data_IF_583167385238
#
_entry.id   IF_583167385238
#
_cell.length_a   1.000
_cell.length_b   1.000
_cell.length_c   1.000
_cell.angle_alpha   90.00
_cell.angle_beta   90.00
_cell.angle_gamma   90.00
#
_symmetry.space_group_name_H-M   'P 1'
#
loop_
_entity.id
_entity.type
_entity.pdbx_description
1 polymer ?
#
# COMPACT_ATOMS: atom_id res chain seq x y z
N UNK A 1 -5.01 -4.69 -27.47
CA UNK A 1 -6.55 -5.47 -27.32
C UNK A 1 -7.33 -4.44 -28.09
N UNK A 2 -7.17 -3.09 -27.63
CA UNK A 2 -7.99 -2.04 -28.01
C UNK A 2 -8.84 -2.53 -30.29
N UNK A 3 -7.72 -2.71 -30.80
CA UNK A 3 -7.58 -2.82 -32.08
C UNK A 3 -7.78 -4.23 -32.41
N UNK A 4 -8.03 -5.14 -31.66
CA UNK A 4 -8.30 -6.89 -31.77
C UNK A 4 -9.00 -7.40 -31.45
N UNK A 5 -10.32 -7.56 -32.51
CA UNK A 5 -11.93 -7.84 -33.19
C UNK A 5 -11.81 -9.24 -32.23
N UNK A 6 -10.99 -10.02 -31.87
CA UNK A 6 -11.24 -11.25 -31.28
C UNK A 6 -11.18 -10.94 -29.31
N UNK A 7 -10.31 -10.03 -29.16
CA UNK A 7 -10.08 -9.46 -27.73
C UNK A 7 -10.58 -8.58 -27.33
N UNK A 8 -10.92 -7.45 -27.85
CA UNK A 8 -11.42 -6.04 -27.40
C UNK A 8 -12.45 -6.08 -26.50
N UNK A 9 -13.33 -7.22 -26.41
CA UNK A 9 -14.49 -7.19 -25.78
C UNK A 9 -13.84 -7.35 -24.17
N UNK A 10 -13.51 -8.82 -24.47
CA UNK A 10 -12.55 -9.83 -23.14
C UNK A 10 -12.22 -8.70 -22.35
N UNK A 11 -11.09 -7.90 -23.05
CA UNK A 11 -10.08 -6.75 -22.38
C UNK A 11 -10.91 -5.53 -21.63
N UNK A 12 -11.65 -5.26 -22.61
CA UNK A 12 -12.49 -4.27 -21.68
C UNK A 12 -13.57 -4.49 -20.75
N UNK A 13 -14.29 -5.95 -20.80
CA UNK A 13 -15.02 -6.82 -19.68
C UNK A 13 -14.02 -6.77 -17.84
N UNK A 14 -12.93 -7.03 -18.34
CA UNK A 14 -11.44 -7.52 -17.39
C UNK A 14 -11.55 -5.90 -16.89
N UNK A 15 -11.05 -5.11 -17.57
CA UNK A 15 -10.70 -3.81 -17.25
C UNK A 15 -11.79 -2.79 -16.68
N UNK A 16 -12.87 -3.19 -17.04
CA UNK A 16 -13.80 -2.22 -16.53
C UNK A 16 -14.31 -2.55 -14.65
N UNK A 17 -13.62 -3.75 -14.24
CA UNK A 17 -13.99 -4.56 -13.21
C UNK A 17 -12.50 -4.85 -12.33
N UNK A 18 -11.68 -4.26 -12.26
CA UNK A 18 -10.02 -4.28 -12.27
C UNK A 18 -10.18 -2.56 -11.68
N UNK A 19 -10.10 -2.79 -10.10
CA UNK A 19 -9.43 -1.79 -9.27
C UNK A 19 -8.27 -1.66 -8.66
N UNK A 20 -8.08 -0.96 -8.08
CA UNK A 20 -7.31 -0.50 -7.14
C UNK A 20 -8.22 -0.48 -6.04
N UNK A 21 -7.43 -1.31 -4.53
CA UNK A 21 -8.42 -1.21 -3.72
C UNK A 21 -8.55 0.38 -2.95
N UNK A 22 -7.75 1.32 -3.25
CA UNK A 22 -8.05 2.36 -2.73
C UNK A 22 -8.60 3.41 -3.30
N UNK A 23 -9.20 2.75 -4.44
CA UNK A 23 -10.34 3.63 -5.68
C UNK A 23 -11.78 2.89 -4.94
N UNK A 24 -11.42 2.04 -4.77
CA UNK A 24 -12.56 0.95 -4.36
C UNK A 24 -13.03 1.35 -2.59
N UNK A 25 -12.01 1.88 -1.73
CA UNK A 25 -12.14 2.18 -0.64
C UNK A 25 -12.85 3.97 -0.78
N UNK A 26 -11.80 4.39 -1.67
CA UNK A 26 -12.61 6.15 -1.60
C UNK A 26 -14.28 6.31 -3.04
N UNK A 27 -14.64 4.82 -3.40
CA UNK A 27 -15.78 5.04 -4.01
C UNK A 27 -17.14 4.92 -2.71
N UNK A 28 -16.54 3.80 -1.34
CA UNK A 28 -17.18 3.23 -0.44
C UNK A 28 -16.93 4.63 0.48
N UNK A 29 -16.51 5.44 0.11
CA UNK A 29 -16.72 6.37 1.29
C UNK A 29 -15.81 6.22 2.62
N UNK A 30 -14.86 5.37 2.72
CA UNK A 30 -14.16 4.98 4.14
C UNK A 30 -14.32 5.84 5.29
N UNK A 31 -14.64 5.41 5.92
CA UNK A 31 -14.37 6.42 7.23
C UNK A 31 -13.27 5.43 8.64
N UNK A 32 -12.13 6.07 8.65
CA UNK A 32 -11.73 5.76 10.15
C UNK A 32 -13.09 5.68 11.27
N UNK A 33 -12.50 4.79 12.51
CA UNK A 33 -13.68 4.39 12.82
C UNK A 33 -13.12 4.67 14.28
N UNK A 34 -11.42 4.38 14.63
CA UNK A 34 -10.63 4.47 15.90
C UNK A 34 -9.65 5.79 15.68
N UNK A 35 -9.15 6.25 16.86
CA UNK A 35 -7.91 7.20 16.77
C UNK A 35 -7.24 6.25 16.53
N UNK A 36 -6.17 6.46 15.88
CA UNK A 36 -4.50 5.94 15.57
C UNK A 36 -3.32 7.19 16.08
N UNK A 37 -2.43 6.92 16.79
CA UNK A 37 -1.22 7.66 16.69
C UNK A 37 -1.16 8.50 15.37
N UNK A 38 -0.46 9.87 15.76
CA UNK A 38 -0.13 10.79 14.64
C UNK A 38 0.66 10.21 13.88
N UNK A 39 1.10 9.12 13.11
CA UNK A 39 2.63 8.73 12.25
C UNK A 39 2.68 9.52 11.61
N UNK A 40 3.85 9.59 11.17
CA UNK A 40 4.93 10.55 10.17
C UNK A 40 4.66 8.96 9.12
N UNK A 41 3.83 8.88 8.20
CA UNK A 41 4.04 7.69 7.01
C UNK A 41 4.51 8.55 5.79
N UNK A 42 5.65 7.89 5.10
CA UNK A 42 6.35 7.92 3.97
C UNK A 42 5.81 7.73 2.63
N UNK A 43 4.70 7.81 1.88
CA UNK A 43 3.89 7.19 0.90
C UNK A 43 5.17 7.11 -0.37
N UNK A 44 4.68 5.11 -0.39
CA UNK A 44 5.74 5.15 -1.72
C UNK A 44 4.78 4.87 -2.73
N UNK A 45 4.82 6.11 -4.18
CA UNK A 45 3.85 6.03 -5.37
C UNK A 45 4.37 4.47 -6.10
N UNK A 46 3.84 3.71 -6.11
CA UNK A 46 4.41 2.44 -6.92
C UNK A 46 3.99 2.64 -8.13
N UNK A 47 5.41 2.10 -9.30
CA UNK A 47 5.05 2.77 -10.64
C UNK A 47 4.36 2.02 -11.10
N UNK A 48 4.08 0.87 -11.09
CA UNK A 48 2.65 -0.01 -11.72
C UNK A 48 1.05 0.73 -11.61
N UNK A 49 0.95 1.49 -10.26
CA UNK A 49 -0.09 2.11 -9.76
C UNK A 49 -0.08 3.75 -10.64
N UNK A 50 1.11 4.43 -10.72
CA UNK A 50 0.96 5.47 -11.30
C UNK A 50 0.87 6.10 -12.82
N UNK A 51 2.06 4.71 -13.13
CA UNK A 51 1.78 4.68 -14.61
C UNK A 51 1.25 3.73 -15.56
N UNK A 52 0.67 2.23 -14.72
CA UNK A 52 -0.14 1.42 -15.16
C UNK A 52 -1.68 1.80 -14.95
N UNK A 53 -2.01 2.00 -13.97
CA UNK A 53 -3.16 2.42 -13.38
C UNK A 53 -4.12 3.70 -13.46
N UNK A 54 -2.63 4.81 -13.28
CA UNK A 54 -2.75 5.75 -13.41
C UNK A 54 -3.75 6.34 -12.04
N UNK A 55 -3.27 6.00 -10.42
CA UNK A 55 -3.89 5.79 -9.62
C UNK A 55 -2.82 6.91 -8.84
N UNK A 56 -2.89 8.02 -8.35
CA UNK A 56 -2.09 8.60 -7.84
C UNK A 56 -2.45 9.54 -6.93
N UNK A 57 -3.55 9.85 -6.56
CA UNK A 57 -3.77 10.64 -4.90
C UNK A 57 -4.73 9.81 -4.38
N UNK A 58 -5.04 9.38 -4.41
CA UNK A 58 -6.44 8.14 -3.67
C UNK A 58 -6.06 7.39 -2.42
N UNK A 59 -4.71 6.65 -2.88
CA UNK A 59 -3.78 6.25 -1.60
C UNK A 59 -3.44 7.14 -0.45
N UNK A 60 -3.06 8.45 -0.86
CA UNK A 60 -2.62 9.49 -0.03
C UNK A 60 -3.67 9.70 1.24
N UNK A 61 -4.90 10.67 0.04
CA UNK A 61 -5.80 11.15 0.87
C UNK A 61 -6.54 9.67 1.44
N UNK A 62 -6.93 8.80 1.29
CA UNK A 62 -7.10 7.69 2.65
C UNK A 62 -6.48 7.54 3.28
N UNK A 63 -5.04 7.50 3.15
CA UNK A 63 -4.09 7.85 4.64
C UNK A 63 -4.26 9.00 5.45
N UNK A 64 -4.52 10.23 4.56
CA UNK A 64 -4.35 11.19 5.39
C UNK A 64 -5.92 11.14 5.97
N UNK A 65 -6.94 10.78 5.22
CA UNK A 65 -8.45 10.60 6.13
C UNK A 65 -8.42 9.66 7.11
N UNK A 66 -7.58 8.93 6.63
CA UNK A 66 -7.33 7.68 8.43
C UNK A 66 -6.52 8.92 9.44
N UNK A 67 -6.12 9.57 9.34
CA UNK A 67 -5.48 10.28 10.70
C UNK A 67 -3.87 10.04 10.72
N UNK A 68 -3.05 9.66 9.45
CA UNK A 68 -1.75 9.99 9.27
C UNK A 68 -1.36 11.04 8.93
N UNK A 69 -0.14 11.54 9.23
CA UNK A 69 1.11 12.22 8.44
C UNK A 69 1.45 12.05 7.61
N UNK A 70 0.80 11.94 6.45
CA UNK A 70 1.39 11.46 4.89
C UNK A 70 2.76 12.58 4.45
N UNK A 71 4.01 12.05 4.57
CA UNK A 71 5.32 12.68 4.34
C UNK A 71 5.43 12.69 2.98
N UNK A 72 5.93 13.85 1.92
CA UNK A 72 6.56 13.81 0.68
C UNK A 72 7.72 13.19 1.04
N UNK A 73 8.18 12.40 0.11
CA UNK A 73 9.12 11.19 -0.66
C UNK A 73 10.21 12.18 -1.14
N UNK A 74 11.43 13.01 -1.37
CA UNK A 74 12.44 13.41 -2.39
C UNK A 74 12.42 12.38 -3.21
N UNK A 75 12.02 13.01 -4.70
CA UNK A 75 12.05 11.85 -5.83
C UNK A 75 11.16 10.51 -5.84
N UNK A 76 9.95 10.72 -5.18
CA UNK A 76 9.29 9.73 -4.90
C UNK A 76 8.52 9.21 -6.25
N UNK A 77 8.44 9.78 -7.37
CA UNK A 77 8.00 9.24 -8.39
C UNK A 77 8.99 7.88 -8.79
N UNK A 78 10.27 8.03 -8.53
CA UNK A 78 11.25 7.21 -8.55
C UNK A 78 11.12 5.63 -7.92
N UNK A 79 11.81 4.42 -9.29
CA UNK A 79 11.70 3.53 -9.11
C UNK A 79 12.15 2.54 -7.86
N UNK A 80 11.59 1.89 -6.68
CA UNK A 80 12.28 1.24 -5.93
C UNK A 80 13.14 0.17 -6.76
N UNK A 81 13.51 -0.19 -7.94
CA UNK A 81 14.48 -1.43 -8.29
C UNK A 81 13.80 -3.05 -8.51
N UNK A 82 12.78 -3.12 -7.92
CA UNK A 82 12.11 -4.18 -7.73
C UNK A 82 11.57 -4.77 -9.00
N UNK A 83 10.64 -3.66 -9.86
CA UNK A 83 9.70 -4.14 -11.45
C UNK A 83 10.29 -5.43 -11.65
N UNK A 84 9.59 -6.78 -11.11
CA UNK A 84 9.66 -8.32 -11.32
C UNK A 84 10.87 -8.83 -11.38
N UNK A 85 10.97 -9.17 -12.07
CA UNK A 85 12.46 -9.89 -12.52
C UNK A 85 13.95 -9.07 -12.57
N UNK A 86 13.01 -8.14 -12.47
CA UNK A 86 14.35 -6.89 -13.01
C UNK A 86 15.64 -6.46 -11.69
N UNK A 87 14.65 -7.12 -10.39
CA UNK A 87 16.33 -7.11 -9.46
C UNK A 87 17.14 -8.45 -9.38
N UNK A 88 16.40 -9.62 -10.09
CA UNK A 88 17.27 -10.74 -10.15
C UNK A 88 18.55 -10.44 -11.56
N UNK A 89 17.58 -9.47 -12.66
CA UNK A 89 18.33 -9.69 -14.11
C UNK A 89 19.49 -8.73 -14.27
N UNK A 90 19.02 -7.57 -13.21
CA UNK A 90 19.94 -6.14 -12.32
C UNK A 90 20.24 -6.06 -11.47
N UNK A 91 20.87 -6.83 -10.55
CA UNK A 91 20.88 -6.70 -9.17
C UNK A 91 21.39 -5.44 -8.81
N UNK A 92 23.02 -5.21 -9.49
CA UNK A 92 23.46 -3.76 -9.03
C UNK A 92 22.88 -2.68 -9.16
N UNK A 93 22.28 -2.63 -10.11
CA UNK A 93 21.33 -1.04 -10.82
C UNK A 93 19.80 -1.19 -9.27
N UNK A 94 19.23 -2.26 -9.22
CA UNK A 94 18.23 -2.63 -8.56
C UNK A 94 18.52 -2.23 -6.62
N UNK A 95 19.49 -2.54 -6.59
CA UNK A 95 20.17 -1.94 -5.46
C UNK A 95 20.65 -0.95 -5.33
N UNK A 96 21.11 -0.28 -6.11
CA UNK A 96 21.28 1.55 -6.13
C UNK A 96 20.17 1.98 -6.19
N UNK A 97 19.45 1.96 -6.71
CA UNK A 97 17.88 2.44 -7.22
C UNK A 97 17.22 2.59 -5.53
N UNK A 98 17.36 0.62 -4.59
CA UNK A 98 16.99 0.61 -3.49
C UNK A 98 17.34 1.33 -2.18
N UNK A 99 19.14 1.44 -2.34
CA UNK A 99 19.70 2.43 -1.18
C UNK A 99 19.25 4.52 -1.71
N UNK A 100 19.20 4.29 -2.83
CA UNK A 100 18.50 5.75 -2.90
C UNK A 100 17.25 6.14 -2.60
N UNK A 101 16.48 5.42 -2.53
CA UNK A 101 14.99 5.35 -2.28
C UNK A 101 15.14 4.90 -0.84
N UNK A 102 15.72 4.55 -0.09
CA UNK A 102 15.75 4.15 1.56
C UNK A 102 16.58 5.40 1.97
N UNK A 103 17.58 5.93 1.44
CA UNK A 103 17.93 7.12 1.98
C UNK A 103 17.12 8.68 1.58
N UNK A 104 16.21 8.76 1.38
CA UNK A 104 15.47 9.55 0.51
C UNK A 104 14.16 9.54 1.76
N UNK A 105 13.37 8.39 2.11
CA UNK A 105 12.63 7.70 2.73
C UNK A 105 13.02 8.10 4.16
N UNK A 106 14.37 8.16 4.55
CA UNK A 106 15.07 8.03 5.76
C UNK A 106 15.16 9.48 6.54
N UNK A 107 15.99 10.60 5.06
CA UNK A 107 15.29 11.97 5.51
C UNK A 107 14.23 12.21 5.69
N UNK A 108 13.05 11.61 5.65
CA UNK A 108 11.89 12.47 5.91
C UNK A 108 11.41 12.18 7.46
N UNK A 109 12.22 11.23 8.62
CA UNK A 109 12.21 10.79 9.73
C UNK A 109 10.57 10.46 9.60
N UNK A 110 10.30 9.89 8.97
CA UNK A 110 8.74 8.56 8.83
C UNK A 110 9.21 7.49 9.55
N UNK A 111 8.11 7.43 10.46
CA UNK A 111 7.59 6.23 11.49
C UNK A 111 7.46 4.81 10.66
N UNK A 112 6.80 5.11 9.20
CA UNK A 112 6.99 3.93 8.46
C UNK A 112 6.27 4.15 7.10
N UNK A 113 6.82 3.72 6.64
CA UNK A 113 6.74 3.30 4.78
C UNK A 113 5.32 2.43 4.10
N UNK A 114 4.36 3.30 3.68
CA UNK A 114 3.50 3.04 3.13
C UNK A 114 3.64 2.54 1.34
N UNK A 115 2.79 1.26 0.75
CA UNK A 115 3.42 1.34 -0.54
C UNK A 115 2.16 0.06 -0.87
N UNK A 116 1.69 0.33 -2.26
CA UNK A 116 0.52 -0.37 -2.74
C UNK A 116 1.33 -1.89 -3.57
N UNK A 117 2.53 -2.08 -3.62
CA UNK A 117 3.04 -2.81 -4.18
C UNK A 117 3.97 -3.97 -3.62
N UNK A 118 3.55 -5.10 -3.31
CA UNK A 118 4.69 -6.14 -3.04
C UNK A 118 6.04 -6.35 -3.14
N UNK A 119 6.52 -6.24 -4.43
CA UNK A 119 7.57 -6.03 -4.82
C UNK A 119 8.30 -4.76 -4.21
N UNK A 120 7.78 -3.79 -4.23
CA UNK A 120 8.36 -2.46 -3.91
C UNK A 120 8.45 -2.49 -2.22
N UNK A 121 7.49 -3.22 -1.77
CA UNK A 121 7.72 -3.48 -0.22
C UNK A 121 8.96 -4.53 0.18
N UNK A 122 8.99 -5.37 -0.26
CA UNK A 122 10.29 -6.07 -0.11
C UNK A 122 11.56 -5.19 -0.59
N UNK A 123 11.41 -4.72 -1.88
CA UNK A 123 12.99 -4.34 -2.35
C UNK A 123 12.93 -2.77 -1.48
N UNK A 124 12.23 -2.38 -0.55
CA UNK A 124 12.42 -1.13 0.05
C UNK A 124 12.99 -1.94 1.48
N UNK A 125 11.93 -2.67 2.05
CA UNK A 125 12.42 -3.04 3.43
C UNK A 125 13.38 -3.76 3.79
N UNK A 126 14.53 -4.36 2.12
CA UNK A 126 15.72 -4.59 2.37
C UNK A 126 16.56 -3.53 1.83
N UNK A 127 15.93 -2.53 2.42
CA UNK A 127 17.28 -1.56 2.01
C UNK A 127 17.23 -0.01 3.18
N UNK A 128 16.39 -0.52 4.14
CA UNK A 128 15.85 0.58 5.16
C UNK A 128 14.95 -0.49 6.31
N UNK A 129 15.31 0.33 7.72
CA UNK A 129 15.14 -0.20 9.30
C UNK A 129 13.89 0.37 9.17
N UNK A 130 13.38 1.01 8.62
CA UNK A 130 11.81 1.64 8.98
C UNK A 130 10.97 0.52 8.42
N UNK A 131 9.98 0.30 9.38
CA UNK A 131 8.67 -0.64 9.01
C UNK A 131 8.17 -0.21 7.62
N UNK A 132 8.15 -0.82 6.64
CA UNK A 132 7.10 -0.71 5.10
C UNK A 132 5.94 -1.96 5.26
N UNK A 133 4.94 -1.69 4.74
CA UNK A 133 4.13 -2.25 5.00
C UNK A 133 2.90 -2.13 4.04
N UNK A 134 2.15 -2.51 3.63
CA UNK A 134 1.36 -2.61 2.44
C UNK A 134 0.34 -0.87 3.13
N UNK A 135 -0.64 -0.25 2.53
CA UNK A 135 -1.28 1.45 2.58
C UNK A 135 -2.67 0.54 3.60
N UNK A 136 -2.86 -0.98 2.86
CA UNK A 136 -4.26 -1.26 3.59
C UNK A 136 -3.88 -1.63 5.11
N UNK A 137 -2.67 -2.22 5.75
CA UNK A 137 -2.84 -2.75 6.89
C UNK A 137 -3.02 -1.01 7.60
N UNK A 138 -2.38 -0.11 7.13
CA UNK A 138 -2.88 0.86 8.18
C UNK A 138 -4.47 2.09 7.92
N UNK A 139 -4.56 1.58 6.98
CA UNK A 139 -6.50 1.77 6.47
C UNK A 139 -7.18 1.11 7.21
N UNK A 140 -7.00 -0.15 7.49
CA UNK A 140 -7.67 -1.50 7.93
C UNK A 140 -7.76 -1.34 9.66
N UNK A 141 -6.01 -0.79 10.18
CA UNK A 141 -6.04 -0.21 11.67
C UNK A 141 -6.91 1.30 11.89
N UNK A 142 -6.77 1.82 11.07
CA UNK A 142 -8.05 3.26 11.13
C UNK A 142 -9.07 2.59 11.26
N UNK A 143 -9.84 1.55 10.75
CA UNK A 143 -11.26 1.43 10.93
C UNK A 143 -11.66 0.20 11.40
N UNK A 144 -10.80 -0.17 12.76
CA UNK A 144 -11.03 -0.84 13.66
C UNK A 144 -9.95 -2.03 13.83
N UNK A 145 -9.76 -2.63 12.72
CA UNK A 145 -8.22 -3.46 12.65
C UNK A 145 -7.18 -3.58 13.72
N UNK A 146 -6.36 -4.52 13.62
CA UNK A 146 -5.47 -4.75 14.94
C UNK A 146 -4.57 -3.68 14.27
N UNK A 147 -3.82 -2.80 15.19
CA UNK A 147 -2.58 -2.59 14.87
C UNK A 147 -1.28 -3.56 13.87
N UNK A 148 -0.86 -2.68 13.30
CA UNK A 148 0.24 -3.73 12.62
C UNK A 148 1.61 -3.85 12.94
N UNK A 149 2.16 -5.13 13.47
CA UNK A 149 2.76 -5.67 14.25
C UNK A 149 4.40 -5.31 14.14
N UNK A 150 4.52 -4.15 13.49
CA UNK A 150 5.68 -3.35 13.21
C UNK A 150 5.45 -2.05 13.86
N UNK A 151 4.46 -1.70 14.15
CA UNK A 151 3.79 -0.86 14.97
C UNK A 151 3.48 -0.21 15.92
N UNK A 152 3.59 -1.61 16.63
CA UNK A 152 3.18 -1.73 18.04
C UNK A 152 3.74 -1.00 19.22
N UNK A 153 5.06 -0.92 19.31
CA UNK A 153 5.69 0.56 20.18
C UNK A 153 5.29 1.71 19.67
N UNK A 154 4.25 1.91 18.82
CA UNK A 154 3.60 3.30 19.20
C UNK A 154 2.00 3.33 19.27
N UNK A 155 1.62 2.25 19.52
CA UNK A 155 0.49 1.82 20.34
C UNK A 155 0.00 2.84 20.85
N UNK A 156 -1.01 3.45 21.60
CA UNK A 156 -1.91 4.41 21.92
C UNK A 156 -2.06 3.08 23.20
N UNK A 157 -2.15 3.19 24.38
CA UNK A 157 -2.50 2.16 25.89
C UNK A 157 -4.04 1.68 25.66
N UNK A 158 -4.60 2.31 25.32
CA UNK A 158 -6.03 1.92 25.42
C UNK A 158 -6.36 1.95 23.95
N UNK A 159 -5.96 1.49 22.95
CA UNK A 159 -6.15 1.48 21.79
C UNK A 159 -6.74 -0.04 21.62
N UNK A 160 -7.49 -0.87 20.35
CA UNK A 160 -7.68 -2.52 20.25
C UNK A 160 -7.01 -2.85 20.43
N UNK A 161 -6.73 -4.05 21.66
CA UNK A 161 -5.59 -5.16 21.80
C UNK A 161 -5.57 -5.97 20.36
N UNK A 162 -4.94 -6.32 20.15
CA UNK A 162 -4.20 -7.18 19.35
C UNK A 162 -5.52 -8.57 19.14
N UNK A 163 -6.29 -8.51 18.44
CA UNK A 163 -7.37 -9.69 18.49
C UNK A 163 -6.76 -11.16 17.28
N UNK A 164 -6.61 -11.82 18.46
CA UNK A 164 -6.06 -13.50 17.30
C UNK A 164 -6.98 -13.13 16.25
N UNK A 165 -6.04 -13.70 15.12
CA UNK A 165 -6.95 -13.88 13.54
C UNK A 165 -8.39 -14.44 14.09
N UNK A 166 -9.44 -14.02 13.26
CA UNK A 166 -10.75 -14.76 13.42
C UNK A 166 -10.37 -16.37 13.14
N UNK A 167 -10.89 -16.82 13.89
CA UNK A 167 -11.17 -18.29 13.86
C UNK A 167 -11.86 -18.31 11.59
N UNK A 168 -11.39 -19.94 11.49
CA UNK A 168 -11.77 -19.76 10.02
C UNK A 168 -13.50 -19.13 9.91
N UNK A 169 -13.45 -18.34 9.09
CA UNK A 169 -15.34 -17.45 9.07
C UNK A 169 -15.34 -18.93 7.89
N UNK A 170 -16.25 -19.62 8.44
CA UNK A 170 -17.33 -20.33 7.14
C UNK A 170 -18.09 -19.26 6.43
N UNK A 171 -18.06 -19.30 5.15
CA UNK A 171 -18.39 -18.72 4.63
C UNK A 171 -19.75 -18.89 3.86
N UNK A 172 -20.67 -18.57 4.66
CA UNK A 172 -22.09 -19.13 3.81
C UNK A 172 -22.49 -18.73 2.88
N UNK A 173 -21.97 -19.90 1.89
CA UNK A 173 -22.77 -19.54 0.42
C UNK A 173 -24.13 -20.00 0.89
N UNK A 174 -24.78 -19.07 0.72
CA UNK A 174 -26.32 -19.18 0.51
C UNK A 174 -26.52 -19.87 -0.77
N UNK A 175 -26.77 -21.12 -0.85
CA UNK A 175 -27.23 -21.43 -2.58
C UNK A 175 -28.59 -20.64 -3.03
N UNK A 176 -28.15 -19.85 -4.11
CA UNK A 176 -29.66 -19.72 -4.91
C UNK A 176 -30.82 -18.54 -4.74
N UNK A 177 -30.59 -17.59 -5.51
CA UNK A 177 -32.38 -16.94 -5.92
C UNK A 177 -31.60 -16.55 -7.61
#
# INVERSE_FOLDING_TARGET
>A
FRNDPQMAQKAEAVSSIALDITELLTKLDYRATQVVPPLKIAYHSACSLQHGQKVTSEPVKLLEKAGFDVTPVPESHLCCGSAGTYNLLQPELAGTLAARKAANIESTGADAVAAGNLGCIIQIAGATDIPVMHSVELLDWASGGPCPQALEKFALPDGPQTHSPPGPTEFIISPGA
#
